data_IF_350133956366
#
_entry.id   IF_350133956366
#
_cell.length_a   1.000
_cell.length_b   1.000
_cell.length_c   1.000
_cell.angle_alpha   90.00
_cell.angle_beta   90.00
_cell.angle_gamma   90.00
#
_symmetry.space_group_name_H-M   'P 1'
#
loop_
_entity.id
_entity.type
_entity.pdbx_description
1 polymer ?
#
# COMPACT_ATOMS: atom_id res chain seq x y z
N UNK A 1 4.60 -1.35 -19.67
CA UNK A 1 2.89 -1.56 -18.70
C UNK A 1 3.07 -2.31 -18.05
N UNK A 2 2.98 -2.04 -16.90
CA UNK A 2 2.56 -2.59 -15.79
C UNK A 2 1.83 -3.59 -15.60
N UNK A 3 1.46 -4.59 -14.70
CA UNK A 3 0.92 -5.36 -14.10
C UNK A 3 -0.72 -4.71 -14.07
N UNK A 4 -0.30 -3.98 -12.94
CA UNK A 4 -1.34 -2.82 -12.46
C UNK A 4 -2.32 -2.14 -13.48
N UNK A 5 -1.79 -2.27 -14.73
CA UNK A 5 -2.12 -1.11 -16.24
C UNK A 5 -3.19 -1.80 -16.78
N UNK A 6 -3.70 -3.48 -15.83
CA UNK A 6 -4.75 -4.27 -16.81
C UNK A 6 -5.76 -4.65 -16.11
N UNK A 7 -7.22 -3.54 -16.38
CA UNK A 7 -8.69 -3.55 -15.35
C UNK A 7 -8.95 -4.91 -14.42
N UNK A 8 -8.36 -6.01 -14.96
CA UNK A 8 -8.79 -7.40 -14.15
C UNK A 8 -7.88 -7.91 -13.78
N UNK A 9 -6.63 -7.24 -13.51
CA UNK A 9 -5.70 -7.67 -12.88
C UNK A 9 -5.04 -6.39 -11.56
N UNK A 10 -6.26 -6.13 -11.47
CA UNK A 10 -6.30 -5.11 -9.87
C UNK A 10 -6.50 -5.95 -8.93
N UNK A 11 -5.54 -5.46 -7.70
CA UNK A 11 -5.55 -6.18 -6.88
C UNK A 11 -6.98 -6.29 -6.14
N UNK A 12 -8.24 -5.86 -6.56
CA UNK A 12 -9.87 -6.15 -5.92
C UNK A 12 -10.22 -7.13 -6.56
N UNK A 13 -9.91 -7.05 -7.41
CA UNK A 13 -10.24 -8.42 -8.83
C UNK A 13 -9.68 -9.70 -8.06
N UNK A 14 -8.27 -9.87 -8.24
CA UNK A 14 -8.07 -10.99 -7.42
C UNK A 14 -8.34 -11.31 -5.88
N UNK A 15 -8.16 -10.52 -5.04
CA UNK A 15 -8.53 -10.65 -3.47
C UNK A 15 -10.64 -11.36 -4.18
N UNK A 16 -11.38 -10.90 -4.65
CA UNK A 16 -12.73 -11.38 -5.16
C UNK A 16 -12.32 -12.84 -5.55
N UNK A 17 -11.26 -12.80 -6.51
CA UNK A 17 -11.21 -13.74 -7.32
C UNK A 17 -10.88 -15.64 -6.79
N UNK A 18 -9.81 -15.13 -5.49
CA UNK A 18 -9.57 -16.18 -4.44
C UNK A 18 -10.71 -15.88 -3.15
N UNK A 19 -11.47 -15.09 -3.13
CA UNK A 19 -12.64 -15.58 -1.95
C UNK A 19 -13.76 -16.34 -2.94
N UNK A 20 -14.21 -16.18 -4.03
CA UNK A 20 -15.40 -16.53 -5.09
C UNK A 20 -14.29 -18.09 -4.98
N UNK A 21 -13.29 -18.52 -5.26
CA UNK A 21 -12.91 -19.85 -5.29
C UNK A 21 -12.88 -20.86 -4.00
N UNK A 22 -12.48 -20.26 -3.23
CA UNK A 22 -12.74 -20.22 -1.89
C UNK A 22 -14.04 -20.92 -1.04
N UNK A 23 -14.97 -19.86 -1.83
CA UNK A 23 -16.15 -19.95 -1.43
C UNK A 23 -17.02 -21.68 -1.76
N UNK A 24 -16.15 -21.94 -3.03
CA UNK A 24 -16.94 -23.37 -3.73
C UNK A 24 -16.55 -24.71 -2.62
N UNK A 25 -15.12 -24.26 -2.22
CA UNK A 25 -14.49 -25.48 -1.76
C UNK A 25 -13.11 -24.75 -1.30
N UNK A 26 -12.41 -25.74 -0.67
CA UNK A 26 -10.89 -25.66 -0.68
C UNK A 26 -9.79 -25.29 -2.09
N UNK A 27 -9.35 -24.31 -1.65
CA UNK A 27 -8.99 -23.67 -3.01
C UNK A 27 -7.31 -23.67 -3.37
N UNK A 28 -6.30 -23.80 -4.46
CA UNK A 28 -5.28 -23.70 -4.58
C UNK A 28 -5.50 -21.90 -5.20
N UNK A 29 -3.99 -21.72 -5.35
CA UNK A 29 -3.54 -20.36 -6.47
C UNK A 29 -3.59 -21.03 -7.50
N UNK A 30 -3.09 -22.21 -8.39
CA UNK A 30 -4.06 -22.35 -9.06
C UNK A 30 -5.09 -22.67 -10.04
N UNK A 31 -5.81 -22.94 -9.20
CA UNK A 31 -7.58 -22.72 -9.44
C UNK A 31 -7.71 -21.27 -9.57
N UNK A 32 -7.54 -19.80 -8.22
CA UNK A 32 -7.46 -18.85 -8.53
C UNK A 32 -7.07 -18.38 -9.92
N UNK A 33 -5.70 -18.92 -10.63
CA UNK A 33 -5.37 -18.35 -11.56
C UNK A 33 -6.29 -18.66 -12.57
N UNK A 34 -6.58 -20.14 -12.76
CA UNK A 34 -7.75 -20.61 -13.74
C UNK A 34 -8.76 -19.82 -13.73
N UNK A 35 -9.45 -19.59 -12.64
CA UNK A 35 -10.34 -18.72 -12.31
C UNK A 35 -10.43 -17.15 -13.58
N UNK A 36 -8.97 -16.19 -12.90
CA UNK A 36 -8.77 -15.30 -13.28
C UNK A 36 -8.70 -15.19 -14.93
N UNK A 37 -8.03 -16.16 -15.55
CA UNK A 37 -7.58 -16.81 -16.73
C UNK A 37 -9.37 -16.71 -18.03
N UNK A 38 -9.95 -17.61 -16.88
CA UNK A 38 -11.45 -17.81 -17.59
C UNK A 38 -12.04 -16.47 -17.59
N UNK A 39 -12.07 -15.81 -16.52
CA UNK A 39 -12.69 -14.70 -16.28
C UNK A 39 -12.62 -13.82 -17.60
N UNK A 40 -11.16 -13.23 -17.71
CA UNK A 40 -10.54 -12.61 -18.90
C UNK A 40 -10.73 -12.99 -20.35
N UNK A 41 -10.84 -14.64 -20.49
CA UNK A 41 -11.44 -14.72 -21.91
C UNK A 41 -12.91 -14.93 -22.21
N UNK A 42 -13.46 -14.66 -20.96
CA UNK A 42 -15.13 -14.55 -21.30
C UNK A 42 -15.18 -13.21 -21.53
N UNK A 43 -14.65 -12.01 -20.95
CA UNK A 43 -14.45 -10.74 -21.71
C UNK A 43 -14.18 -10.50 -23.39
N UNK A 44 -13.57 -11.50 -23.73
CA UNK A 44 -12.47 -11.46 -25.05
C UNK A 44 -11.04 -10.59 -25.11
N UNK A 45 -10.55 -10.45 -23.57
CA UNK A 45 -9.28 -10.47 -23.49
C UNK A 45 -8.15 -11.52 -23.26
N UNK A 46 -6.84 -11.36 -23.50
CA UNK A 46 -5.90 -12.38 -23.49
C UNK A 46 -5.34 -12.10 -22.49
N UNK A 47 -4.58 -13.27 -21.93
CA UNK A 47 -3.41 -12.73 -20.34
C UNK A 47 -2.61 -12.37 -20.51
N UNK A 48 -2.44 -11.17 -20.25
CA UNK A 48 -0.98 -10.04 -20.79
C UNK A 48 0.14 -10.59 -20.47
N UNK A 49 0.13 -11.84 -19.10
CA UNK A 49 1.21 -12.00 -18.78
C UNK A 49 1.24 -13.69 -18.61
N UNK A 50 2.34 -14.41 -18.10
CA UNK A 50 2.50 -15.26 -17.69
C UNK A 50 2.14 -16.03 -16.46
N UNK A 51 1.81 -17.04 -16.30
CA UNK A 51 1.44 -17.62 -14.88
C UNK A 51 2.31 -17.65 -13.81
N UNK A 52 3.89 -16.99 -14.08
CA UNK A 52 5.04 -17.07 -13.06
C UNK A 52 4.65 -15.51 -12.74
N UNK A 53 4.36 -14.87 -13.77
CA UNK A 53 4.50 -13.74 -13.34
C UNK A 53 3.05 -12.85 -12.10
N UNK A 54 1.84 -14.04 -12.75
CA UNK A 54 0.60 -13.44 -11.64
C UNK A 54 0.94 -14.56 -10.09
N UNK A 55 1.35 -15.62 -10.39
CA UNK A 55 1.24 -15.95 -8.72
C UNK A 55 2.08 -15.60 -7.67
N UNK A 56 3.53 -14.80 -7.63
CA UNK A 56 3.58 -13.67 -6.97
C UNK A 56 2.53 -12.78 -6.77
N UNK A 57 1.76 -12.15 -6.83
CA UNK A 57 0.25 -10.93 -6.74
C UNK A 57 -0.77 -12.31 -5.87
N UNK A 58 -0.52 -13.15 -6.83
CA UNK A 58 -1.98 -14.13 -5.92
C UNK A 58 -1.74 -14.66 -4.74
N UNK A 59 -0.21 -14.92 -4.33
CA UNK A 59 0.06 -15.08 -3.05
C UNK A 59 0.18 -14.21 -2.15
N UNK A 60 0.35 -13.17 -2.89
CA UNK A 60 0.97 -11.40 -1.88
C UNK A 60 -1.16 -11.56 -1.11
N UNK A 61 -2.29 -11.01 -2.44
CA UNK A 61 -3.42 -10.82 -2.02
C UNK A 61 -4.18 -12.21 -0.99
N UNK A 62 -3.59 -13.36 -0.71
CA UNK A 62 -4.03 -14.44 -0.05
C UNK A 62 -3.39 -14.75 1.40
N UNK A 63 -2.18 -13.52 1.29
CA UNK A 63 -1.78 -13.54 2.65
C UNK A 63 -2.50 -12.31 3.44
N UNK A 64 -3.07 -11.57 2.42
CA UNK A 64 -3.51 -10.23 2.88
C UNK A 64 -5.13 -10.47 3.63
N UNK A 65 -5.29 -11.95 2.54
CA UNK A 65 -6.83 -12.02 3.01
C UNK A 65 -7.08 -13.56 4.15
N UNK A 66 -5.80 -13.86 4.36
CA UNK A 66 -5.61 -14.46 5.71
C UNK A 66 -5.26 -13.32 6.72
N UNK A 67 -4.69 -12.77 6.47
CA UNK A 67 -4.23 -11.71 7.60
C UNK A 67 -5.56 -10.72 8.29
N UNK A 68 -6.65 -10.50 7.10
CA UNK A 68 -7.88 -10.38 7.52
C UNK A 68 -8.81 -11.13 8.44
N UNK A 69 -8.43 -12.48 8.41
CA UNK A 69 -9.18 -13.82 8.50
C UNK A 69 -10.71 -13.95 7.51
N UNK A 70 -10.50 -13.79 6.57
CA UNK A 70 -11.60 -13.78 5.82
C UNK A 70 -11.40 -15.24 4.96
N UNK A 71 -10.20 -15.55 4.68
CA UNK A 71 -9.53 -17.21 4.79
C UNK A 71 -8.80 -17.52 5.84
N UNK A 72 -8.92 -18.74 5.49
CA UNK A 72 -7.94 -19.79 6.89
C UNK A 72 -7.83 -20.64 5.35
N UNK A 73 -5.99 -20.61 6.26
CA UNK A 73 -5.55 -22.15 5.24
C UNK A 73 -5.88 -22.93 5.87
N UNK A 74 -5.49 -24.46 4.99
CA UNK A 74 -6.27 -25.85 4.67
C UNK A 74 -5.56 -26.36 4.26
N UNK A 75 -5.36 -27.69 4.32
CA UNK A 75 -4.36 -28.93 3.88
C UNK A 75 -4.02 -28.94 2.63
N UNK A 76 -2.69 -29.32 2.31
CA UNK A 76 -1.88 -29.38 1.34
C UNK A 76 -1.60 -28.21 0.49
N UNK A 77 -1.54 -26.91 0.97
CA UNK A 77 -1.54 -25.32 0.37
C UNK A 77 -2.68 -24.62 0.18
N UNK A 78 -3.82 -25.47 0.33
CA UNK A 78 -4.99 -24.73 0.09
C UNK A 78 -5.35 -23.62 0.89
N UNK A 79 -6.82 -23.06 0.71
CA UNK A 79 -7.64 -21.70 1.54
C UNK A 79 -8.81 -22.44 1.71
N UNK A 80 -9.37 -22.14 2.47
CA UNK A 80 -11.12 -22.17 2.81
C UNK A 80 -11.52 -20.79 3.20
N UNK A 81 -12.95 -20.91 2.71
CA UNK A 81 -13.10 -18.99 3.38
C UNK A 81 -13.80 -19.16 4.27
N UNK A 82 -13.74 -18.54 5.64
CA UNK A 82 -13.96 -18.19 6.62
C UNK A 82 -15.45 -17.74 6.79
N UNK A 83 -16.35 -18.24 7.90
CA UNK A 83 -17.49 -17.18 7.74
C UNK A 83 -17.74 -15.80 7.92
N UNK A 84 -16.50 -15.41 8.09
CA UNK A 84 -16.24 -13.74 8.01
C UNK A 84 -16.25 -13.39 6.52
N UNK A 85 -15.03 -14.14 5.68
CA UNK A 85 -14.66 -14.21 4.42
C UNK A 85 -16.09 -14.09 3.85
N UNK A 86 -16.90 -15.25 3.76
CA UNK A 86 -18.57 -15.04 3.44
C UNK A 86 -19.52 -13.76 3.41
N UNK A 87 -19.41 -12.79 4.98
CA UNK A 87 -19.67 -12.11 5.32
C UNK A 87 -19.19 -10.91 4.08
N UNK A 88 -17.82 -10.61 4.06
CA UNK A 88 -17.47 -9.58 3.30
C UNK A 88 -17.58 -9.93 1.85
N UNK A 89 -17.99 -10.92 1.08
CA UNK A 89 -18.34 -11.37 0.12
C UNK A 89 -19.26 -11.03 -0.54
N UNK A 90 -20.17 -10.74 0.26
CA UNK A 90 -22.12 -11.04 0.09
C UNK A 90 -21.76 -8.93 0.42
N UNK A 91 -20.83 -8.82 1.18
CA UNK A 91 -20.68 -6.95 1.42
C UNK A 91 -20.61 -5.89 0.56
N UNK A 92 -19.69 -6.69 -0.32
CA UNK A 92 -18.32 -6.05 -0.93
C UNK A 92 -18.14 -7.55 -2.43
N UNK A 93 -19.44 -7.17 -3.33
CA UNK A 93 -19.80 -7.88 -3.95
C UNK A 93 -19.03 -7.51 -5.60
N UNK A 94 -18.56 -6.34 -5.60
CA UNK A 94 -17.90 -5.70 -6.21
C UNK A 94 -16.34 -5.52 -6.81
N UNK A 95 -15.77 -5.86 -5.47
CA UNK A 95 -14.42 -6.07 -4.91
C UNK A 95 -13.91 -5.59 -4.14
N UNK A 96 -13.36 -6.23 -3.23
CA UNK A 96 -12.68 -6.38 -1.46
C UNK A 96 -10.56 -5.71 -1.80
N UNK A 97 -10.28 -4.93 -1.35
CA UNK A 97 -9.02 -4.20 -1.25
C UNK A 97 -8.44 -4.35 -0.30
N UNK A 98 -7.03 -3.69 0.03
CA UNK A 98 -6.59 -3.47 0.79
C UNK A 98 -7.58 -1.93 1.72
N UNK A 99 -7.80 -0.92 1.56
CA UNK A 99 -9.04 0.18 2.06
C UNK A 99 -9.74 -0.68 2.62
N UNK A 100 -10.84 -1.99 2.25
CA UNK A 100 -11.84 -2.99 2.75
C UNK A 100 -11.09 -3.57 4.07
N UNK A 101 -9.85 -4.09 3.59
CA UNK A 101 -8.88 -5.25 4.53
C UNK A 101 -8.99 -3.99 5.68
N UNK A 102 -8.52 -2.91 5.43
CA UNK A 102 -8.19 -2.32 7.16
C UNK A 102 -8.96 -1.47 7.90
N UNK A 103 -9.96 -2.53 7.58
CA UNK A 103 -11.65 -1.92 8.58
C UNK A 103 -11.33 -3.62 9.76
N UNK A 104 -10.37 -4.27 9.71
CA UNK A 104 -10.47 -5.61 9.97
C UNK A 104 -8.92 -4.79 11.18
N UNK A 105 -9.25 -5.01 12.66
CA UNK A 105 -7.82 -4.71 13.25
C UNK A 105 -6.68 -5.72 12.96
N UNK A 106 -7.20 -7.42 12.78
CA UNK A 106 -6.11 -8.55 12.56
C UNK A 106 -5.13 -8.19 11.19
N UNK A 107 -5.75 -7.42 10.18
CA UNK A 107 -5.16 -7.05 9.15
C UNK A 107 -4.23 -5.61 9.37
N UNK A 108 -4.99 -4.45 9.99
CA UNK A 108 -3.49 -3.66 10.41
C UNK A 108 -2.44 -4.00 11.37
N UNK A 109 -2.55 -5.00 12.15
CA UNK A 109 -1.48 -5.50 12.68
C UNK A 109 -0.39 -6.39 11.54
N UNK A 110 -1.40 -7.20 10.97
CA UNK A 110 -0.11 -7.89 9.71
C UNK A 110 0.40 -6.51 9.03
N UNK A 111 -0.15 -5.60 8.72
CA UNK A 111 0.63 -4.37 8.06
C UNK A 111 1.75 -3.85 8.95
N UNK A 112 1.09 -3.41 9.96
CA UNK A 112 2.11 -3.03 10.49
C UNK A 112 3.36 -3.80 11.03
N UNK A 113 2.98 -4.80 11.30
CA UNK A 113 4.26 -5.60 11.32
C UNK A 113 5.04 -6.05 10.22
N UNK A 114 4.36 -5.83 9.24
CA UNK A 114 5.33 -6.00 7.70
C UNK A 114 5.95 -4.70 7.64
N UNK A 115 5.67 -3.70 7.53
CA UNK A 115 6.16 -2.06 7.24
C UNK A 115 7.21 -2.31 7.92
N UNK A 116 8.04 -3.07 9.05
CA UNK A 116 8.82 -2.84 9.84
C UNK A 116 8.80 -1.85 10.99
N UNK A 117 7.76 -0.42 10.79
CA UNK A 117 7.48 0.56 11.59
C UNK A 117 6.28 0.74 11.65
N UNK A 118 5.65 1.35 12.63
CA UNK A 118 4.08 1.61 12.82
C UNK A 118 3.46 2.52 12.02
N UNK A 119 2.80 1.95 11.41
CA UNK A 119 1.56 2.75 10.04
C UNK A 119 1.41 3.90 11.14
N UNK A 120 1.26 5.43 11.08
CA UNK A 120 0.67 6.22 11.58
C UNK A 120 -0.79 6.19 11.51
N UNK A 121 -1.22 5.71 12.40
CA UNK A 121 -3.28 6.20 13.13
C UNK A 121 -3.11 7.82 12.65
N UNK A 122 -4.31 7.98 12.09
CA UNK A 122 -4.46 9.36 12.29
C UNK A 122 -4.94 10.13 13.32
N UNK A 123 -3.75 10.32 14.74
CA UNK A 123 -4.39 10.46 16.00
C UNK A 123 -3.36 10.24 17.17
N UNK A 124 -2.22 9.24 16.64
CA UNK A 124 -1.08 9.04 17.63
C UNK A 124 -0.18 10.04 17.65
N UNK A 125 -0.17 10.37 18.66
CA UNK A 125 0.70 11.43 19.66
C UNK A 125 2.03 10.79 20.01
N UNK A 126 2.93 10.08 19.52
CA UNK A 126 4.11 9.63 20.03
C UNK A 126 4.69 8.70 20.95
N UNK A 127 5.68 7.66 20.92
CA UNK A 127 6.29 6.72 20.21
C UNK A 127 6.04 5.68 20.49
N UNK A 128 7.18 4.25 19.83
CA UNK A 128 8.50 4.42 19.83
C UNK A 128 9.04 3.57 18.62
N UNK A 129 10.51 3.70 18.47
CA UNK A 129 11.23 3.43 17.96
C UNK A 129 11.64 4.26 16.29
N UNK A 130 12.89 4.95 16.75
CA UNK A 130 13.31 6.67 15.93
C UNK A 130 13.45 5.98 14.70
N UNK A 131 13.00 6.03 13.63
CA UNK A 131 13.33 6.80 12.62
C UNK A 131 13.91 8.26 12.50
N UNK A 132 15.41 8.55 11.88
CA UNK A 132 16.19 9.59 12.36
C UNK A 132 15.41 10.57 11.20
N UNK A 133 14.71 9.68 9.81
CA UNK A 133 14.48 10.57 8.72
C UNK A 133 12.99 12.01 9.22
N UNK A 134 12.28 11.51 10.15
CA UNK A 134 11.30 12.77 10.06
C UNK A 134 11.78 13.83 11.30
N UNK A 135 13.15 13.60 11.97
CA UNK A 135 13.70 14.53 12.94
C UNK A 135 14.80 15.06 11.69
N UNK A 136 15.40 14.57 11.05
CA UNK A 136 15.87 15.38 9.85
C UNK A 136 15.34 15.99 9.01
N UNK A 137 14.18 15.71 8.41
CA UNK A 137 13.27 16.35 7.77
C UNK A 137 13.29 17.57 8.47
N UNK A 138 12.75 17.33 9.57
CA UNK A 138 11.97 18.75 10.57
C UNK A 138 13.80 19.94 10.51
N UNK A 139 15.07 19.20 11.03
CA UNK A 139 16.03 19.61 11.47
C UNK A 139 16.00 20.81 9.64
N UNK A 140 15.99 19.93 8.72
CA UNK A 140 16.47 20.40 7.40
C UNK A 140 15.26 21.53 6.89
N UNK A 141 14.46 21.83 7.57
CA UNK A 141 13.11 22.64 7.47
C UNK A 141 13.77 23.86 8.51
N UNK A 142 14.38 23.64 9.16
CA UNK A 142 14.61 24.83 10.54
C UNK A 142 15.74 25.11 9.93
N UNK A 143 16.75 24.64 9.42
CA UNK A 143 17.95 25.10 8.64
C UNK A 143 17.58 26.15 7.58
N UNK A 144 16.85 25.85 6.67
CA UNK A 144 16.35 26.96 5.69
C UNK A 144 15.94 28.07 6.45
N UNK A 145 15.00 28.07 7.41
CA UNK A 145 14.50 29.08 7.81
C UNK A 145 15.56 30.00 8.99
N UNK A 146 16.18 29.09 9.52
CA UNK A 146 18.06 29.95 9.98
C UNK A 146 18.73 30.65 8.78
N UNK A 147 18.45 30.31 7.80
CA UNK A 147 19.01 30.94 6.50
C UNK A 147 20.28 29.95 6.15
N UNK A 148 20.66 29.08 6.69
CA UNK A 148 21.72 27.75 6.33
C UNK A 148 21.83 27.63 4.99
N UNK A 149 22.68 27.05 4.23
CA UNK A 149 22.78 26.76 2.68
C UNK A 149 22.33 25.28 2.80
N UNK A 150 22.15 24.24 1.62
CA UNK A 150 21.65 23.08 1.54
C UNK A 150 22.67 22.31 1.47
N UNK A 151 24.07 23.06 1.43
CA UNK A 151 25.22 22.49 1.39
C UNK A 151 25.73 22.30 2.78
N UNK A 152 25.07 22.93 3.78
CA UNK A 152 25.16 22.37 5.64
C UNK A 152 24.71 21.54 5.85
N UNK A 153 24.33 20.37 4.78
CA UNK A 153 23.76 19.68 5.40
C UNK A 153 24.36 18.65 6.14
N UNK A 154 24.40 18.08 7.40
CA UNK A 154 25.94 17.14 8.23
C UNK A 154 25.56 15.82 7.81
N UNK A 155 25.09 15.30 7.03
CA UNK A 155 25.09 13.89 6.77
C UNK A 155 25.49 13.50 5.17
N UNK A 156 26.50 12.58 5.31
CA UNK A 156 27.04 12.39 3.67
C UNK A 156 25.96 11.88 2.68
N UNK A 157 26.44 12.26 2.02
CA UNK A 157 25.62 12.29 0.55
C UNK A 157 24.55 11.01 -0.01
N UNK A 158 25.08 9.89 0.93
CA UNK A 158 24.88 8.18 0.02
C UNK A 158 23.99 7.84 1.37
N UNK A 159 23.20 8.79 2.61
CA UNK A 159 22.58 8.39 3.65
C UNK A 159 21.30 9.10 3.40
N UNK A 160 20.21 7.90 4.09
CA UNK A 160 18.75 8.54 3.93
C UNK A 160 18.34 9.47 4.98
N UNK A 161 19.11 10.14 6.20
CA UNK A 161 19.48 10.99 6.58
C UNK A 161 19.41 12.88 5.75
N UNK A 162 20.37 12.56 4.99
CA UNK A 162 20.80 13.71 4.05
C UNK A 162 19.67 13.48 2.67
N UNK A 163 19.01 12.38 2.69
CA UNK A 163 17.71 13.17 1.29
C UNK A 163 16.99 13.83 2.32
N UNK A 164 16.88 13.17 3.47
CA UNK A 164 15.39 13.63 4.23
C UNK A 164 16.04 15.11 5.03
N UNK A 165 16.77 15.25 5.39
CA UNK A 165 17.03 16.71 5.46
C UNK A 165 17.09 17.66 4.16
N UNK A 166 17.73 17.24 3.12
CA UNK A 166 17.50 18.10 1.67
C UNK A 166 15.81 18.26 1.71
N UNK A 167 15.17 17.27 1.30
CA UNK A 167 13.56 17.08 1.37
C UNK A 167 12.78 18.41 2.18
N UNK A 168 13.60 18.38 3.45
CA UNK A 168 13.11 19.50 4.26
C UNK A 168 13.36 20.92 4.25
N UNK A 169 14.49 20.53 4.00
CA UNK A 169 14.98 22.39 3.47
C UNK A 169 14.22 22.84 2.26
N UNK A 170 14.22 22.13 1.63
CA UNK A 170 13.50 22.20 0.10
C UNK A 170 11.97 22.46 0.41
N UNK A 171 10.92 21.93 1.15
CA UNK A 171 9.74 22.49 1.36
C UNK A 171 9.66 23.67 2.23
N UNK A 172 10.73 23.78 3.01
CA UNK A 172 11.05 24.87 3.48
C UNK A 172 11.24 26.26 2.92
N UNK A 173 12.03 26.47 1.61
CA UNK A 173 12.48 26.94 0.15
C UNK A 173 10.64 27.14 -0.18
N UNK A 174 10.43 25.87 -0.33
CA UNK A 174 8.97 26.26 -1.60
C UNK A 174 7.79 26.89 -0.87
N UNK A 175 7.52 26.70 0.53
CA UNK A 175 6.98 27.23 1.23
C UNK A 175 7.04 28.73 1.59
N UNK A 176 8.21 29.24 1.46
CA UNK A 176 8.44 30.73 1.53
C UNK A 176 8.16 31.19 0.13
N UNK A 177 8.67 30.61 -0.88
CA UNK A 177 8.51 30.95 -2.35
C UNK A 177 6.72 30.78 -2.59
N UNK A 178 6.18 29.98 -2.25
CA UNK A 178 4.85 29.88 -2.63
C UNK A 178 3.94 31.56 -1.34
N UNK A 179 4.68 31.71 -0.46
CA UNK A 179 4.12 32.67 0.66
C UNK A 179 4.44 34.05 -0.28
N UNK A 180 5.18 34.07 -0.47
CA UNK A 180 6.17 35.42 -1.58
C UNK A 180 4.81 35.68 -2.63
N UNK A 181 5.07 34.51 -3.76
CA UNK A 181 3.57 34.60 -4.62
C UNK A 181 2.15 34.74 -4.53
N UNK A 182 1.98 34.71 -2.87
CA UNK A 182 0.99 35.15 -2.65
C UNK A 182 0.34 36.53 -1.88
N UNK A 183 1.67 36.82 -1.40
CA UNK A 183 1.58 38.31 -0.83
C UNK A 183 2.11 39.38 -2.03
N UNK A 184 2.74 38.81 -2.77
CA UNK A 184 2.91 39.27 -4.34
C UNK A 184 1.73 39.60 -5.21
N UNK A 185 0.84 38.42 -5.23
CA UNK A 185 -0.30 38.35 -5.91
C UNK A 185 -1.68 39.31 -5.14
N UNK A 186 -1.71 39.22 -3.84
CA UNK A 186 -2.46 40.38 -2.85
C UNK A 186 -2.19 41.60 -2.68
N UNK A 187 -1.40 42.30 -3.29
CA UNK A 187 -0.92 43.56 -3.61
C UNK A 187 -1.46 44.29 -4.24
N UNK A 188 -2.46 43.46 -5.85
CA UNK A 188 -2.60 44.47 -6.67
C UNK A 188 -4.11 44.37 -6.96
N UNK A 189 -4.62 44.95 -5.73
CA UNK A 189 -6.33 45.26 -5.57
C UNK A 189 -6.32 46.40 -5.13
#
# INVERSE_FOLDING_TARGET
MDLTDYPLLHEADMMLTLLRVAAKGPATLDDALDRLKTNLASVGGTFPVTDAEILPHLSRMREHLIAALLLEEFEHGRVAITPRGERALAEHPSGIDDSVLMAYPEFRDFIKARAGHPMKTVGDKNPPGDDPRPVEFDQGFVAFREGLDINDNPHSRDTSMHIAWENGWSEAKDDVTRLDAWAAGSTNI
#
